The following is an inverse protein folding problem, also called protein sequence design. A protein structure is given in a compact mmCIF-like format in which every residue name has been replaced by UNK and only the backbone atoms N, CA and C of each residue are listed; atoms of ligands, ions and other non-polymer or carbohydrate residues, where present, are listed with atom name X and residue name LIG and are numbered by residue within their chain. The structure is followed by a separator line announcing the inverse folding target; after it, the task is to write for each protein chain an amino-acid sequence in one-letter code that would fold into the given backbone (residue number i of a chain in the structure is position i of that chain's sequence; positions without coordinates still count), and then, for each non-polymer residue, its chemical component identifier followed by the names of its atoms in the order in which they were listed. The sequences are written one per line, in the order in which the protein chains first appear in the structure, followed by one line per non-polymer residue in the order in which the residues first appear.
data_IF_401597082582
#
_entry.id   IF_401597082582
#
_cell.length_a   1.000
_cell.length_b   1.000
_cell.length_c   1.000
_cell.angle_alpha   90.00
_cell.angle_beta   90.00
_cell.angle_gamma   90.00
#
_symmetry.space_group_name_H-M   'P 1'
#
loop_
_entity.id
_entity.type
_entity.pdbx_description
1 polymer ?
#
# COMPACT_ATOMS: atom_id res chain seq x y z
N UNK A 1 71.70 -4.12 -65.11
CA UNK A 1 71.31 -3.29 -66.21
C UNK A 1 69.90 -1.94 -65.91
N UNK A 2 70.00 -1.29 -65.63
CA UNK A 2 69.76 0.07 -65.56
C UNK A 2 69.32 0.81 -64.05
N UNK A 3 70.48 1.44 -64.05
CA UNK A 3 69.92 1.98 -62.34
C UNK A 3 69.18 3.57 -62.56
N UNK A 4 68.16 3.77 -61.60
CA UNK A 4 67.38 5.00 -61.73
C UNK A 4 67.19 5.01 -60.06
N UNK A 5 67.96 6.50 -60.21
CA UNK A 5 67.74 7.43 -58.58
C UNK A 5 66.78 7.77 -58.01
N UNK A 6 66.85 7.63 -56.61
CA UNK A 6 65.09 8.35 -56.24
C UNK A 6 65.40 9.70 -56.10
N UNK A 7 64.37 10.14 -55.88
CA UNK A 7 64.03 12.14 -56.36
C UNK A 7 63.63 12.55 -54.67
N UNK A 8 64.26 13.65 -54.17
CA UNK A 8 63.86 14.03 -53.02
C UNK A 8 62.33 14.55 -52.51
N UNK A 9 62.26 14.59 -51.42
CA UNK A 9 61.17 15.07 -50.98
C UNK A 9 61.05 16.49 -50.21
N UNK A 10 60.36 16.93 -50.69
CA UNK A 10 60.45 18.57 -50.31
C UNK A 10 59.24 18.63 -48.65
N UNK A 11 59.85 19.76 -47.89
CA UNK A 11 59.03 19.83 -46.89
C UNK A 11 57.84 20.21 -46.81
N UNK A 12 57.46 18.86 -45.90
CA UNK A 12 55.46 19.04 -45.65
C UNK A 12 55.67 19.84 -44.46
N UNK A 13 54.27 20.76 -45.20
CA UNK A 13 53.93 22.48 -44.06
C UNK A 13 52.93 21.38 -43.31
N UNK A 14 53.50 21.86 -41.76
CA UNK A 14 52.89 21.55 -40.34
C UNK A 14 51.48 22.14 -40.83
N UNK A 15 50.02 21.28 -40.48
CA UNK A 15 49.14 22.21 -40.30
C UNK A 15 48.70 22.12 -39.30
N UNK A 16 48.23 23.47 -38.76
CA UNK A 16 48.29 24.18 -37.45
C UNK A 16 46.90 23.38 -36.71
N UNK A 17 46.74 22.42 -36.06
CA UNK A 17 45.80 21.95 -35.49
C UNK A 17 44.64 23.07 -34.61
N UNK A 18 43.85 23.31 -34.80
CA UNK A 18 43.04 24.26 -34.53
C UNK A 18 42.21 23.70 -33.45
N UNK A 19 42.91 23.34 -32.30
CA UNK A 19 42.16 22.69 -31.09
C UNK A 19 40.66 23.86 -30.38
N UNK A 20 39.31 23.31 -31.33
CA UNK A 20 38.47 23.69 -31.00
C UNK A 20 38.35 23.32 -29.11
N UNK A 21 37.13 24.28 -28.27
CA UNK A 21 36.78 23.73 -26.59
C UNK A 21 36.18 22.15 -27.08
N UNK A 22 37.12 21.09 -26.31
CA UNK A 22 36.34 19.93 -26.31
C UNK A 22 35.09 20.38 -25.41
N UNK A 23 33.77 19.73 -26.28
CA UNK A 23 32.57 19.54 -25.61
C UNK A 23 32.86 19.25 -24.47
N UNK A 24 32.19 19.30 -23.07
CA UNK A 24 32.35 18.75 -21.78
C UNK A 24 31.41 17.90 -21.82
N UNK A 25 31.75 16.66 -22.31
CA UNK A 25 31.13 15.51 -21.73
C UNK A 25 29.20 15.71 -20.88
N UNK A 26 28.67 15.66 -21.28
CA UNK A 26 27.49 15.95 -20.35
C UNK A 26 27.12 14.78 -19.77
N UNK A 27 27.73 14.29 -18.60
CA UNK A 27 27.44 12.95 -17.55
C UNK A 27 25.90 12.77 -17.62
N UNK A 28 25.71 11.52 -18.57
CA UNK A 28 23.95 11.02 -18.40
C UNK A 28 23.24 11.37 -16.54
N UNK A 29 22.27 11.99 -16.36
CA UNK A 29 22.19 12.15 -15.07
C UNK A 29 21.90 11.19 -14.45
N UNK A 30 22.37 10.12 -13.47
CA UNK A 30 22.36 8.84 -12.84
C UNK A 30 20.97 8.62 -12.51
N UNK A 31 20.01 9.65 -11.78
CA UNK A 31 18.18 9.85 -11.80
C UNK A 31 17.49 10.43 -11.91
N UNK A 32 16.31 10.54 -12.42
CA UNK A 32 15.72 11.51 -12.61
C UNK A 32 15.23 12.28 -11.21
N UNK A 33 15.23 13.54 -11.11
CA UNK A 33 14.59 14.52 -10.14
C UNK A 33 13.22 14.43 -9.15
N UNK A 34 12.34 13.33 -10.38
CA UNK A 34 11.22 12.59 -9.88
C UNK A 34 11.62 10.79 -9.30
N UNK A 35 12.40 10.97 -9.36
CA UNK A 35 12.63 9.54 -8.19
C UNK A 35 13.01 9.69 -7.16
N UNK A 36 13.79 11.22 -7.03
CA UNK A 36 14.26 11.73 -5.28
C UNK A 36 12.69 11.87 -4.75
N UNK A 37 11.62 12.06 -5.70
CA UNK A 37 10.68 12.54 -4.49
C UNK A 37 9.91 11.23 -3.60
N UNK A 38 10.65 9.86 -3.96
CA UNK A 38 9.96 9.02 -3.82
C UNK A 38 10.79 8.46 -2.10
N UNK A 39 10.19 8.37 -1.11
CA UNK A 39 10.78 8.00 0.09
C UNK A 39 11.07 6.91 0.21
N UNK A 40 12.20 5.89 0.98
CA UNK A 40 12.07 4.96 1.00
C UNK A 40 11.30 4.39 2.07
N UNK A 41 10.60 3.15 2.43
CA UNK A 41 9.76 2.69 3.28
C UNK A 41 11.05 2.21 4.40
N UNK A 42 11.14 3.12 6.19
CA UNK A 42 12.11 2.56 6.92
C UNK A 42 11.31 0.86 7.33
N UNK A 43 10.53 0.53 7.59
CA UNK A 43 9.81 -0.75 7.29
C UNK A 43 10.57 -1.72 6.35
N UNK A 44 10.92 -1.64 5.36
CA UNK A 44 11.59 -2.11 4.60
C UNK A 44 13.35 -2.43 4.77
N UNK A 45 13.35 -1.59 5.49
CA UNK A 45 14.78 -1.49 6.69
C UNK A 45 14.91 -2.71 7.41
N UNK A 46 13.88 -2.54 8.18
CA UNK A 46 13.90 -3.40 9.17
C UNK A 46 13.41 -4.83 8.84
N UNK A 47 12.76 -4.97 7.78
CA UNK A 47 12.69 -6.57 7.12
C UNK A 47 14.04 -6.81 6.71
N UNK A 48 14.70 -6.57 6.19
CA UNK A 48 16.22 -6.79 5.56
C UNK A 48 17.09 -7.02 7.27
N UNK A 49 16.95 -6.60 8.09
CA UNK A 49 17.84 -6.92 8.98
C UNK A 49 17.06 -8.11 10.15
N UNK A 50 15.83 -8.03 9.75
CA UNK A 50 15.18 -9.51 10.30
C UNK A 50 15.15 -10.78 9.88
N UNK A 51 15.47 -10.53 8.11
CA UNK A 51 16.20 -11.65 7.80
C UNK A 51 17.72 -12.40 7.84
N UNK A 52 17.86 -11.22 8.05
CA UNK A 52 19.33 -11.53 8.47
C UNK A 52 20.12 -12.62 9.79
N UNK A 53 19.01 -12.06 10.47
CA UNK A 53 18.93 -12.57 12.23
C UNK A 53 17.96 -13.50 11.94
N UNK A 54 17.24 -13.88 11.37
CA UNK A 54 16.55 -15.01 10.91
C UNK A 54 17.74 -16.30 10.63
N UNK A 55 18.46 -15.72 9.40
CA UNK A 55 19.72 -16.61 8.95
C UNK A 55 20.93 -16.70 9.76
N UNK A 56 21.23 -15.97 11.13
CA UNK A 56 21.54 -16.37 11.98
C UNK A 56 21.52 -17.33 12.60
N UNK A 57 20.04 -17.85 12.23
CA UNK A 57 19.58 -19.11 13.87
C UNK A 57 18.69 -18.05 14.41
N UNK A 58 18.47 -16.69 14.55
CA UNK A 58 17.62 -16.35 15.81
C UNK A 58 16.63 -15.88 15.58
N UNK A 59 15.87 -16.41 16.74
CA UNK A 59 14.22 -16.01 16.41
C UNK A 59 13.85 -14.88 16.47
N UNK A 60 12.60 -14.46 15.32
CA UNK A 60 12.30 -12.97 15.37
C UNK A 60 11.08 -13.11 14.80
N UNK A 61 9.78 -11.82 15.67
CA UNK A 61 8.54 -11.68 15.70
C UNK A 61 8.04 -10.37 14.65
N UNK A 62 8.09 -10.83 13.44
CA UNK A 62 8.13 -9.47 12.58
C UNK A 62 6.73 -9.17 12.60
N UNK A 63 6.87 -7.88 13.86
CA UNK A 63 4.88 -7.59 13.50
C UNK A 63 5.26 -5.53 13.07
N UNK A 64 6.08 -5.33 12.04
CA UNK A 64 6.73 -4.25 11.84
C UNK A 64 5.67 -4.45 10.11
N UNK A 65 5.65 -5.74 9.50
CA UNK A 65 5.06 -6.23 8.47
C UNK A 65 3.57 -6.03 8.20
N UNK A 66 3.16 -5.39 7.21
CA UNK A 66 1.30 -5.84 6.61
C UNK A 66 1.33 -6.97 5.86
N UNK A 67 1.38 -8.07 6.50
CA UNK A 67 1.64 -9.12 5.88
C UNK A 67 0.99 -10.57 6.42
N UNK A 68 -0.28 -10.79 6.14
CA UNK A 68 -0.70 -12.11 6.40
C UNK A 68 0.13 -13.12 6.80
N UNK A 69 0.25 -14.08 7.75
CA UNK A 69 1.06 -15.30 7.94
C UNK A 69 0.61 -16.64 7.09
N UNK A 70 -1.04 -16.81 7.00
CA UNK A 70 -1.81 -18.08 6.71
C UNK A 70 -1.22 -18.53 5.67
N UNK A 71 -1.22 -17.20 4.44
CA UNK A 71 -1.09 -17.35 3.14
C UNK A 71 -2.41 -17.73 2.02
N UNK A 72 -2.51 -18.21 0.57
CA UNK A 72 -3.48 -17.73 0.27
C UNK A 72 -4.57 -19.26 1.03
N UNK A 73 -5.77 -19.09 0.74
CA UNK A 73 -6.86 -20.37 0.93
C UNK A 73 -6.60 -22.01 -0.19
N UNK A 74 -6.65 -22.67 0.61
CA UNK A 74 -6.80 -24.25 0.03
C UNK A 74 -7.11 -24.23 -1.31
N UNK A 75 -8.46 -23.85 -1.10
CA UNK A 75 -8.84 -23.85 -2.83
C UNK A 75 -7.90 -22.95 -3.83
N UNK A 76 -7.54 -21.95 -3.34
CA UNK A 76 -6.73 -21.33 -4.68
C UNK A 76 -5.44 -22.40 -4.58
N UNK A 77 -4.81 -22.82 -3.61
CA UNK A 77 -3.73 -23.16 -4.25
C UNK A 77 -3.97 -24.73 -5.13
N UNK A 78 -4.67 -25.49 -4.51
CA UNK A 78 -5.27 -26.28 -5.52
C UNK A 78 -5.53 -25.98 -6.76
N UNK A 79 -6.32 -24.62 -7.01
CA UNK A 79 -7.14 -24.16 -8.50
C UNK A 79 -5.20 -24.03 -9.26
N UNK A 80 -4.41 -23.18 -8.74
CA UNK A 80 -3.19 -22.70 -8.84
C UNK A 80 -2.43 -24.02 -9.54
N UNK A 81 -2.45 -25.43 -8.86
CA UNK A 81 -2.00 -26.48 -9.09
C UNK A 81 -2.24 -26.81 -10.44
N UNK A 82 -3.85 -27.13 -10.93
CA UNK A 82 -4.58 -27.29 -11.97
C UNK A 82 -4.04 -26.63 -12.91
N UNK A 83 -4.34 -25.28 -12.82
CA UNK A 83 -4.40 -24.43 -14.10
C UNK A 83 -2.51 -24.23 -14.50
N UNK A 84 -1.80 -25.10 -13.90
CA UNK A 84 -0.27 -24.78 -14.08
C UNK A 84 -0.19 -26.47 -14.63
N UNK A 85 -1.02 -27.27 -14.52
CA UNK A 85 -0.76 -28.83 -15.60
C UNK A 85 -2.04 -29.26 -16.12
N UNK A 86 -2.63 -28.22 -16.36
CA UNK A 86 -4.26 -29.04 -17.17
C UNK A 86 -3.88 -28.47 -18.56
N UNK A 87 -3.07 -28.02 -19.37
CA UNK A 87 -2.98 -27.36 -20.45
C UNK A 87 -3.74 -25.70 -20.74
N UNK A 88 -4.03 -25.35 -19.26
CA UNK A 88 -4.48 -23.85 -19.82
C UNK A 88 -3.49 -22.99 -20.49
N UNK A 89 -3.92 -22.37 -21.52
CA UNK A 89 -3.04 -21.04 -22.04
C UNK A 89 -2.81 -20.39 -21.51
N UNK A 90 -1.90 -20.01 -20.82
CA UNK A 90 -1.38 -18.94 -20.05
C UNK A 90 -0.96 -17.74 -20.43
N UNK A 91 -1.47 -17.41 -22.11
CA UNK A 91 -1.07 -16.32 -22.76
C UNK A 91 -1.76 -14.79 -22.10
N UNK A 92 -1.65 -13.81 -22.30
CA UNK A 92 -2.13 -12.64 -22.30
C UNK A 92 -3.35 -12.60 -21.95
N UNK A 93 -4.40 -12.04 -20.90
CA UNK A 93 -5.17 -11.90 -20.59
C UNK A 93 -6.14 -10.59 -21.60
N UNK A 94 -7.64 -10.45 -21.30
CA UNK A 94 -7.94 -9.37 -21.81
C UNK A 94 -7.43 -8.02 -20.59
N UNK A 95 -7.23 -6.91 -21.02
CA UNK A 95 -6.46 -5.90 -20.42
C UNK A 95 -6.66 -5.35 -18.81
N UNK A 96 -7.99 -5.38 -18.93
CA UNK A 96 -9.31 -5.50 -17.39
C UNK A 96 -9.48 -7.12 -16.69
N UNK A 97 -8.21 -8.35 -17.14
CA UNK A 97 -8.25 -9.09 -16.73
C UNK A 97 -9.69 -10.56 -17.53
N UNK A 98 -9.58 -11.56 -17.41
CA UNK A 98 -10.45 -12.95 -17.38
C UNK A 98 -11.29 -12.27 -17.19
N UNK A 99 -13.01 -12.88 -17.78
CA UNK A 99 -14.02 -12.38 -17.15
C UNK A 99 -14.69 -13.09 -16.24
N UNK A 100 -13.86 -14.74 -16.36
CA UNK A 100 -14.89 -15.70 -15.19
C UNK A 100 -14.27 -14.57 -13.83
N UNK A 101 -13.29 -14.02 -13.54
CA UNK A 101 -12.40 -13.26 -12.16
C UNK A 101 -13.37 -11.76 -12.21
N UNK A 102 -13.94 -11.00 -13.40
CA UNK A 102 -14.58 -10.14 -13.07
C UNK A 102 -15.84 -10.25 -12.72
N UNK A 103 -16.28 -11.48 -13.03
CA UNK A 103 -18.10 -11.84 -12.72
C UNK A 103 -17.68 -12.57 -11.43
N UNK A 104 -16.83 -12.77 -10.58
CA UNK A 104 -16.82 -13.19 -9.29
C UNK A 104 -16.61 -12.30 -8.36
N UNK A 105 -16.05 -11.33 -8.94
CA UNK A 105 -15.93 -10.17 -7.96
C UNK A 105 -16.85 -9.35 -7.53
N UNK A 106 -17.68 -9.03 -9.26
CA UNK A 106 -19.20 -8.31 -9.01
C UNK A 106 -20.17 -9.55 -7.90
N UNK A 107 -19.89 -10.41 -7.78
CA UNK A 107 -20.79 -11.63 -7.38
C UNK A 107 -20.47 -11.00 -5.72
N UNK A 108 -19.13 -11.25 -5.48
CA UNK A 108 -18.69 -11.16 -3.89
C UNK A 108 -19.37 -9.33 -3.60
N UNK A 109 -19.37 -8.43 -4.49
CA UNK A 109 -19.85 -7.37 -4.04
C UNK A 109 -21.56 -7.47 -3.77
N UNK A 110 -21.97 -8.20 -4.71
CA UNK A 110 -23.66 -8.28 -4.35
C UNK A 110 -23.64 -9.21 -3.16
N UNK A 111 -22.98 -10.16 -2.85
CA UNK A 111 -23.03 -11.11 -1.73
C UNK A 111 -22.44 -10.04 -0.62
N UNK A 112 -21.77 -9.29 -0.56
CA UNK A 112 -21.42 -8.81 0.50
C UNK A 112 -22.09 -7.10 1.68
N UNK A 113 -22.11 -6.48 -0.12
CA UNK A 113 -22.98 -5.00 0.02
C UNK A 113 -24.13 -4.77 -0.33
N UNK A 114 -24.60 -5.51 -1.31
CA UNK A 114 -25.92 -5.65 -1.94
C UNK A 114 -25.69 -5.00 -3.13
N UNK A 115 -24.35 -4.44 -3.98
CA UNK A 115 -24.41 -3.91 -5.02
C UNK A 115 -24.00 -4.62 -5.84
N UNK A 116 -24.87 -4.34 -7.12
CA UNK A 116 -25.15 -4.75 -8.43
C UNK A 116 -24.15 -4.00 -9.45
N UNK A 117 -22.69 -4.57 -9.21
CA UNK A 117 -21.64 -3.55 -9.72
C UNK A 117 -21.16 -4.17 -11.43
N UNK A 118 -21.57 -3.97 -12.47
CA UNK A 118 -20.75 -4.49 -14.06
C UNK A 118 -19.59 -4.87 -14.10
N UNK A 119 -19.53 -6.26 -14.31
CA UNK A 119 -17.83 -6.45 -14.54
C UNK A 119 -17.38 -6.16 -15.53
N UNK A 120 -17.87 -4.95 -16.15
CA UNK A 120 -16.91 -3.97 -17.19
C UNK A 120 -16.01 -2.76 -16.45
N UNK A 121 -17.04 -2.47 -15.73
CA UNK A 121 -16.13 -1.21 -14.68
C UNK A 121 -15.18 -1.91 -13.70
N UNK A 122 -14.85 -3.60 -13.71
CA UNK A 122 -14.20 -3.78 -13.01
C UNK A 122 -12.54 -4.28 -13.89
N UNK A 123 -11.38 -3.64 -13.42
CA UNK A 123 -10.25 -3.63 -13.80
C UNK A 123 -9.41 -4.55 -12.72
N UNK A 124 -8.80 -5.72 -12.86
CA UNK A 124 -7.73 -6.33 -12.38
C UNK A 124 -6.46 -6.06 -12.18
N UNK A 125 -6.06 -6.07 -11.19
CA UNK A 125 -4.60 -5.22 -11.09
C UNK A 125 -3.54 -5.79 -11.10
N UNK A 126 -2.43 -5.25 -11.63
CA UNK A 126 -1.14 -6.39 -10.78
C UNK A 126 -1.43 -6.06 -9.03
N UNK A 127 -2.10 -6.38 -8.16
CA UNK A 127 -2.33 -5.83 -6.78
C UNK A 127 -2.70 -4.81 -6.74
N UNK A 128 -3.17 -4.57 -5.45
CA UNK A 128 -3.87 -2.71 -5.74
C UNK A 128 -2.77 -1.50 -5.59
N UNK A 129 -1.64 -2.03 -5.76
CA UNK A 129 -0.67 -0.91 -6.07
C UNK A 129 -0.06 -0.11 -7.55
N UNK A 130 -1.10 -1.04 -8.67
CA UNK A 130 -0.54 -1.50 -9.36
C UNK A 130 -2.63 -0.69 -9.78
N UNK A 131 -2.98 -0.74 -9.27
CA UNK A 131 -4.55 -0.07 -9.20
C UNK A 131 -4.73 1.43 -8.91
N UNK A 132 -3.60 1.76 -8.07
CA UNK A 132 -3.65 2.88 -7.51
C UNK A 132 -2.44 4.06 -8.53
N UNK A 133 -1.40 3.31 -9.01
CA UNK A 133 -0.50 3.59 -10.48
C UNK A 133 -1.56 4.39 -11.87
N UNK A 134 -2.84 3.25 -11.70
CA UNK A 134 -3.33 3.25 -12.95
C UNK A 134 -4.21 4.38 -12.88
N UNK A 135 -5.06 4.69 -11.91
CA UNK A 135 -6.42 5.37 -10.92
C UNK A 135 -5.90 6.89 -11.39
N UNK A 136 -4.52 6.77 -10.36
CA UNK A 136 -4.03 8.42 -10.12
C UNK A 136 -3.49 9.09 -11.56
N UNK A 137 -3.26 8.04 -12.45
CA UNK A 137 -2.56 8.77 -13.86
C UNK A 137 -3.90 8.82 -14.95
N UNK A 138 -5.09 8.24 -14.27
CA UNK A 138 -6.67 8.20 -15.02
C UNK A 138 -6.99 9.57 -14.55
N UNK A 139 -6.79 9.81 -12.92
CA UNK A 139 -7.65 10.70 -12.41
C UNK A 139 -7.09 12.15 -12.28
N UNK A 140 -5.57 12.03 -12.25
CA UNK A 140 -5.38 13.67 -11.89
C UNK A 140 -3.84 13.69 -12.76
N UNK A 141 -3.98 15.42 -12.78
CA UNK A 141 -2.61 16.09 -13.70
C UNK A 141 -1.72 16.57 -13.37
N UNK A 142 -0.58 16.77 -13.88
CA UNK A 142 0.59 17.14 -13.23
C UNK A 142 0.57 18.61 -12.15
N UNK A 143 0.30 18.44 -11.10
CA UNK A 143 -0.14 20.02 -10.16
C UNK A 143 -1.26 19.96 -9.44
N UNK A 144 -2.30 18.59 -9.69
CA UNK A 144 -3.92 18.51 -9.23
C UNK A 144 -3.43 18.28 -8.01
N UNK A 145 -4.28 19.01 -6.91
CA UNK A 145 -4.18 18.72 -5.57
C UNK A 145 -5.10 17.21 -4.97
N UNK A 146 -4.25 16.26 -4.11
CA UNK A 146 -5.03 15.63 -3.81
C UNK A 146 -5.06 15.12 -2.09
N UNK A 147 -5.86 15.35 -1.40
CA UNK A 147 -6.29 14.80 -0.17
C UNK A 147 -6.00 13.90 0.37
N UNK A 148 -5.23 13.61 1.22
CA UNK A 148 -4.86 12.15 1.77
C UNK A 148 -5.01 12.86 3.85
N UNK A 149 -5.22 11.23 4.45
CA UNK A 149 -5.74 11.23 6.00
C UNK A 149 -3.89 11.73 6.35
N UNK A 150 -3.33 11.92 7.26
CA UNK A 150 -2.33 11.84 8.06
C UNK A 150 -2.59 12.00 9.55
N UNK A 151 -2.05 10.33 10.17
CA UNK A 151 -0.99 9.11 9.71
C UNK A 151 -1.93 8.30 8.93
N UNK A 152 -1.04 8.49 7.59
CA UNK A 152 -1.94 7.33 6.43
C UNK A 152 -0.52 6.04 5.81
N UNK A 153 -1.07 5.98 4.72
CA UNK A 153 -0.04 4.67 4.54
C UNK A 153 0.64 5.54 3.18
N UNK A 154 2.07 5.85 3.46
CA UNK A 154 2.87 6.39 2.78
C UNK A 154 3.02 5.84 1.53
N UNK A 155 2.88 4.95 0.85
CA UNK A 155 2.58 4.67 -0.48
C UNK A 155 1.67 5.84 -1.50
N UNK A 156 0.68 6.09 -1.12
CA UNK A 156 -0.32 7.03 -1.78
C UNK A 156 0.25 7.90 -1.68
N UNK A 157 1.14 9.14 -1.28
CA UNK A 157 1.71 10.00 -1.17
C UNK A 157 3.16 10.46 -2.03
N UNK A 158 3.51 8.66 -2.08
CA UNK A 158 4.61 8.89 -2.53
C UNK A 158 4.39 8.73 -4.51
N UNK A 159 3.52 7.85 -4.37
CA UNK A 159 2.75 7.66 -6.23
C UNK A 159 2.56 8.96 -6.56
N UNK A 160 1.72 9.32 -5.57
CA UNK A 160 0.99 10.93 -6.00
C UNK A 160 2.03 11.65 -6.45
N UNK A 161 2.86 11.75 -5.37
CA UNK A 161 4.08 12.89 -6.04
C UNK A 161 5.14 12.73 -7.05
N UNK A 162 5.06 11.32 -7.06
CA UNK A 162 6.15 10.96 -8.52
C UNK A 162 5.40 11.06 -9.62
N UNK A 163 4.12 11.16 -9.56
CA UNK A 163 3.10 11.53 -10.55
C UNK A 163 3.32 12.73 -10.78
N UNK A 164 3.39 13.77 -10.28
CA UNK A 164 3.86 15.31 -10.23
C UNK A 164 2.24 15.70 -9.45
N UNK A 165 1.59 15.51 -8.62
CA UNK A 165 0.74 15.78 -7.95
C UNK A 165 0.93 16.56 -7.01
N UNK A 166 -0.11 17.29 -6.21
CA UNK A 166 0.50 18.34 -5.14
C UNK A 166 -0.32 17.19 -3.72
N UNK A 167 0.22 16.76 -2.89
CA UNK A 167 0.02 16.17 -1.68
C UNK A 167 -0.58 16.92 -0.73
N UNK A 168 -1.93 16.79 -0.37
CA UNK A 168 -2.79 17.60 1.27
C UNK A 168 -2.86 16.53 1.95
N UNK A 169 -1.48 16.95 3.23
CA UNK A 169 -1.78 15.93 4.03
C UNK A 169 -2.91 16.55 5.24
N UNK A 170 -4.42 15.89 5.03
CA UNK A 170 -5.03 16.64 6.17
C UNK A 170 -4.72 15.46 7.83
N UNK A 171 -4.43 16.46 8.69
CA UNK A 171 -4.47 16.34 9.99
C UNK A 171 -5.42 15.55 10.66
N UNK A 172 -5.88 14.53 10.63
CA UNK A 172 -6.17 13.68 11.10
C UNK A 172 -5.94 13.09 12.36
N UNK A 173 -6.19 13.84 13.54
CA UNK A 173 -5.94 13.08 15.11
C UNK A 173 -6.99 12.07 15.61
N UNK A 174 -6.94 12.28 17.16
CA UNK A 174 -7.97 11.57 17.91
C UNK A 174 -9.49 12.11 18.07
N UNK A 175 -9.32 13.20 17.73
CA UNK A 175 -10.71 14.03 17.83
C UNK A 175 -11.92 13.79 16.44
N UNK A 176 -10.84 13.50 15.16
CA UNK A 176 -11.31 13.53 13.98
C UNK A 176 -11.46 11.83 13.36
N UNK A 177 -11.22 10.82 14.85
CA UNK A 177 -10.77 9.64 14.97
C UNK A 177 -9.77 9.11 14.11
N UNK A 178 -8.75 9.66 13.86
CA UNK A 178 -7.80 8.94 12.76
C UNK A 178 -8.29 9.69 11.39
N UNK A 179 -9.53 9.72 10.78
CA UNK A 179 -10.14 10.07 9.79
C UNK A 179 -10.61 10.93 9.20
N UNK A 180 -10.54 11.55 7.63
CA UNK A 180 -10.81 12.60 6.98
C UNK A 180 -11.92 12.67 7.57
N UNK A 181 -12.55 14.56 7.97
CA UNK A 181 -13.32 14.87 8.00
C UNK A 181 -14.20 15.68 6.45
N UNK A 182 -15.14 16.33 6.56
CA UNK A 182 -16.04 16.85 5.49
C UNK A 182 -15.34 18.59 6.25
N UNK A 183 -15.15 18.66 7.39
CA UNK A 183 -14.51 19.99 7.84
C UNK A 183 -13.00 20.33 7.09
N UNK A 184 -12.39 19.35 7.81
CA UNK A 184 -11.09 19.50 6.75
C UNK A 184 -10.89 19.44 5.38
N UNK A 185 -11.54 19.14 4.95
CA UNK A 185 -12.07 19.08 3.54
C UNK A 185 -12.15 20.33 2.84
N UNK A 186 -12.96 20.55 3.32
CA UNK A 186 -14.09 21.98 2.99
C UNK A 186 -12.64 23.13 3.09
N UNK A 187 -11.96 23.01 4.44
CA UNK A 187 -10.75 23.78 4.84
C UNK A 187 -10.14 23.84 3.83
N UNK A 188 -9.31 22.79 3.40
CA UNK A 188 -8.04 22.25 2.79
C UNK A 188 -8.49 22.98 0.84
N UNK A 189 -10.03 22.73 0.33
CA UNK A 189 -10.23 23.06 -0.16
C UNK A 189 -10.38 24.66 -0.73
N UNK A 190 -11.16 25.45 0.30
CA UNK A 190 -10.93 26.54 0.45
C UNK A 190 -10.04 27.14 0.48
N UNK A 191 -8.40 26.43 0.47
CA UNK A 191 -7.43 27.19 0.92
C UNK A 191 -6.91 27.42 -1.42
N UNK A 192 -7.22 26.12 -1.86
CA UNK A 192 -6.98 25.97 -3.18
C UNK A 192 -7.57 24.71 -3.14
N UNK A 193 -8.44 24.71 -4.87
CA UNK A 193 -9.32 23.65 -4.87
C UNK A 193 -8.78 22.08 -5.41
N UNK A 194 -9.41 21.46 -4.51
CA UNK A 194 -8.70 19.91 -4.33
C UNK A 194 -9.25 19.41 -5.59
N UNK A 195 -8.98 18.47 -6.15
CA UNK A 195 -9.07 17.07 -7.35
C UNK A 195 -9.23 15.87 -6.64
N UNK A 196 -8.92 15.65 -5.50
CA UNK A 196 -8.96 14.52 -5.54
C UNK A 196 -8.87 14.53 -3.89
N UNK A 197 -9.65 13.11 -3.29
CA UNK A 197 -9.32 12.55 -1.85
C UNK A 197 -9.10 11.16 -2.05
N UNK A 198 -8.07 10.74 -1.36
CA UNK A 198 -7.60 9.44 -1.19
C UNK A 198 -7.90 8.98 0.22
N UNK A 199 -8.80 7.67 0.19
CA UNK A 199 -9.64 7.56 1.77
C UNK A 199 -9.14 6.01 2.07
N UNK A 200 -8.62 5.51 3.18
CA UNK A 200 -8.44 4.13 3.80
C UNK A 200 -9.03 3.70 4.65
N UNK A 201 -10.51 2.78 4.32
CA UNK A 201 -10.90 2.07 6.02
C UNK A 201 -11.04 0.86 5.61
N UNK A 202 -10.87 -0.06 6.25
CA UNK A 202 -10.05 0.35 7.52
C UNK A 202 -8.69 0.78 7.15
N UNK A 203 -7.67 1.66 8.21
CA UNK A 203 -7.13 2.44 7.71
C UNK A 203 -5.40 1.72 8.12
N UNK A 204 -4.41 1.87 7.32
CA UNK A 204 -3.24 1.82 7.63
C UNK A 204 -2.97 3.22 8.24
N UNK A 205 -2.15 3.16 8.82
CA UNK A 205 -1.46 2.40 10.27
C UNK A 205 -2.60 2.07 11.47
N UNK A 206 -3.36 2.94 11.85
CA UNK A 206 -4.70 3.16 12.76
C UNK A 206 -5.30 2.30 13.36
N UNK A 207 -5.81 1.43 12.01
CA UNK A 207 -6.97 0.34 11.83
C UNK A 207 -8.53 0.70 12.09
N UNK A 208 -8.44 2.25 11.90
CA UNK A 208 -9.75 3.10 11.85
C UNK A 208 -10.50 2.67 11.16
N UNK A 209 -12.01 2.45 10.83
CA UNK A 209 -12.93 2.66 9.91
C UNK A 209 -14.01 3.49 10.01
N UNK A 210 -14.49 4.21 8.70
CA UNK A 210 -15.25 5.01 8.67
C UNK A 210 -16.78 4.54 8.71
N UNK A 211 -17.21 4.96 9.55
CA UNK A 211 -19.04 4.22 9.74
C UNK A 211 -19.69 5.14 8.35
N UNK A 212 -20.56 3.95 8.33
CA UNK A 212 -21.56 4.52 6.80
C UNK A 212 -22.18 6.24 6.95
N UNK A 213 -22.57 6.68 8.21
CA UNK A 213 -23.49 8.04 7.80
C UNK A 213 -21.78 9.01 7.75
N UNK A 214 -20.53 9.06 8.02
CA UNK A 214 -19.77 9.60 7.90
C UNK A 214 -18.59 9.69 6.22
N UNK A 215 -19.20 8.21 6.06
CA UNK A 215 -18.90 7.80 4.37
C UNK A 215 -19.40 8.43 3.42
N UNK A 216 -20.94 8.36 3.59
CA UNK A 216 -21.72 9.36 3.00
C UNK A 216 -21.71 10.80 2.73
N UNK A 217 -21.09 11.24 3.78
CA UNK A 217 -21.17 12.74 3.88
C UNK A 217 -19.70 13.20 3.36
N UNK A 218 -18.86 12.44 3.29
CA UNK A 218 -17.81 12.75 2.71
C UNK A 218 -17.38 12.44 1.13
N UNK A 219 -18.28 11.42 0.80
CA UNK A 219 -18.25 10.85 -0.56
C UNK A 219 -19.67 11.88 -1.66
N UNK A 220 -20.20 12.29 -0.90
CA UNK A 220 -21.31 13.27 -1.01
C UNK A 220 -20.86 14.98 -0.99
N UNK A 221 -20.26 15.22 -0.32
CA UNK A 221 -19.38 16.66 -0.39
C UNK A 221 -18.41 16.76 -0.98
N UNK A 222 -17.63 15.54 -1.58
CA UNK A 222 -16.81 15.34 -2.63
C UNK A 222 -17.51 15.39 -4.31
N UNK A 223 -18.78 14.63 -4.43
CA UNK A 223 -19.23 14.92 -5.29
C UNK A 223 -19.75 16.25 -6.29
N UNK A 224 -20.76 17.47 -4.73
CA UNK A 224 -20.99 18.13 -5.03
C UNK A 224 -19.87 19.20 -5.15
N UNK A 225 -18.50 18.83 -4.68
CA UNK A 225 -17.37 19.68 -4.82
C UNK A 225 -16.29 19.37 -6.22
N UNK A 226 -16.74 18.42 -6.97
CA UNK A 226 -16.30 17.98 -8.54
C UNK A 226 -14.82 17.50 -7.38
N UNK A 227 -14.31 16.86 -6.45
CA UNK A 227 -13.44 15.95 -6.47
C UNK A 227 -13.47 14.36 -6.47
N UNK A 228 -12.46 14.20 -7.10
CA UNK A 228 -12.97 12.76 -6.97
C UNK A 228 -12.31 11.60 -5.71
N UNK A 229 -13.15 10.64 -5.48
CA UNK A 229 -13.42 9.96 -3.98
C UNK A 229 -12.40 8.27 -4.93
N UNK A 230 -11.30 8.34 -4.29
CA UNK A 230 -10.75 7.23 -4.44
C UNK A 230 -10.38 6.39 -3.19
N UNK A 231 -11.41 4.95 -2.74
CA UNK A 231 -11.26 4.68 -1.43
C UNK A 231 -10.74 3.09 -1.71
N UNK A 232 -9.43 3.03 -0.57
CA UNK A 232 -8.86 2.08 -0.58
C UNK A 232 -9.26 1.05 0.44
N UNK A 233 -10.20 -0.13 -0.16
CA UNK A 233 -11.38 -0.62 0.51
C UNK A 233 -10.20 -2.30 0.87
N UNK A 234 -9.03 -2.40 0.93
CA UNK A 234 -8.18 -3.71 0.93
C UNK A 234 -7.94 -4.47 1.99
N UNK A 235 -8.85 -3.66 2.96
CA UNK A 235 -8.72 -4.79 4.83
C UNK A 235 -10.04 -4.76 4.66
N UNK A 236 -11.40 -4.64 3.81
CA UNK A 236 -12.47 -5.10 4.08
C UNK A 236 -12.68 -6.19 4.43
N UNK A 237 -13.64 -7.22 5.12
CA UNK A 237 -13.79 -8.66 5.81
C UNK A 237 -12.53 -8.48 7.24
N UNK A 238 -11.75 -7.62 7.18
CA UNK A 238 -11.01 -7.81 8.57
C UNK A 238 -11.43 -6.74 9.24
N UNK A 239 -12.02 -6.70 10.49
CA UNK A 239 -13.13 -5.81 11.22
C UNK A 239 -13.51 -7.11 12.03
N UNK A 240 -13.53 -5.75 13.56
CA UNK A 240 -13.63 -6.48 15.04
C UNK A 240 -14.92 -5.54 15.56
N UNK A 241 -15.75 -4.85 14.68
CA UNK A 241 -16.76 -4.12 15.00
C UNK A 241 -17.76 -4.47 14.40
N UNK A 242 -18.22 -6.01 14.23
CA UNK A 242 -19.43 -6.38 13.77
C UNK A 242 -20.28 -5.65 12.43
N UNK A 243 -18.98 -5.31 11.17
CA UNK A 243 -19.25 -4.85 9.84
C UNK A 243 -17.86 -5.22 8.77
N UNK A 244 -18.23 -5.45 7.63
CA UNK A 244 -16.99 -6.19 6.77
C UNK A 244 -16.30 -4.58 6.15
N UNK A 245 -16.72 -3.46 6.42
CA UNK A 245 -16.80 -2.65 5.73
C UNK A 245 -17.71 -1.47 5.08
N UNK A 246 -17.68 -0.28 5.02
CA UNK A 246 -18.65 0.58 4.36
C UNK A 246 -18.08 1.01 2.55
N UNK A 247 -18.48 0.35 1.41
CA UNK A 247 -18.43 0.66 0.22
C UNK A 247 -18.50 1.59 0.30
N UNK A 248 -17.74 2.46 -0.54
CA UNK A 248 -17.77 3.95 -0.76
C UNK A 248 -18.95 3.91 -2.30
N UNK A 249 -18.90 3.09 -3.13
CA UNK A 249 -19.54 2.44 -4.05
C UNK A 249 -21.11 2.49 -3.58
N UNK A 250 -21.80 2.12 -2.66
CA UNK A 250 -22.96 2.43 -1.40
C UNK A 250 -23.07 3.69 -1.54
N UNK A 251 -22.61 5.20 -1.36
CA UNK A 251 -23.16 6.11 -1.40
C UNK A 251 -23.27 7.06 -2.89
N UNK A 252 -21.76 6.66 -3.80
CA UNK A 252 -22.19 7.44 -5.05
C UNK A 252 -21.28 6.90 -6.06
N UNK A 253 -21.82 6.29 -7.53
CA UNK A 253 -21.14 5.29 -8.20
C UNK A 253 -20.09 6.35 -8.77
N UNK A 254 -19.81 7.45 -8.63
CA UNK A 254 -18.43 8.33 -9.23
C UNK A 254 -17.19 7.84 -8.55
N UNK A 255 -17.37 7.15 -7.26
CA UNK A 255 -16.03 6.73 -6.89
C UNK A 255 -15.73 5.88 -7.29
N UNK A 256 -13.83 5.86 -6.86
CA UNK A 256 -13.01 4.53 -7.63
C UNK A 256 -13.14 3.95 -6.17
N UNK A 257 -13.60 2.96 -6.23
CA UNK A 257 -12.54 2.09 -5.25
C UNK A 257 -12.04 1.02 -5.54
N UNK A 258 -10.76 0.82 -4.45
CA UNK A 258 -9.58 -0.28 -5.05
C UNK A 258 -9.52 -1.18 -3.77
N UNK A 259 -9.65 -2.81 -4.01
CA UNK A 259 -8.86 -3.42 -3.30
C UNK A 259 -8.08 -4.62 -4.01
N UNK A 260 -8.14 -5.38 -3.08
CA UNK A 260 -6.76 -6.53 -3.22
C UNK A 260 -7.35 -7.89 -2.65
N UNK A 261 -6.64 -9.03 -3.14
CA UNK A 261 -6.22 -10.17 -2.73
C UNK A 261 -4.80 -10.60 -1.66
N UNK A 262 -4.58 -9.26 -1.39
CA UNK A 262 -3.22 -9.49 -0.77
C UNK A 262 -3.80 -9.64 0.86
N UNK A 263 -4.65 -9.27 1.51
CA UNK A 263 -4.97 -9.22 2.60
C UNK A 263 -5.99 -10.16 3.83
N UNK A 264 -7.40 -9.53 3.20
CA UNK A 264 -8.36 -10.60 3.42
C UNK A 264 -7.55 -11.94 3.46
N UNK A 265 -7.78 -12.25 1.67
CA UNK A 265 -7.10 -13.68 1.40
C UNK A 265 -5.96 -14.08 1.36
N UNK A 266 -5.00 -13.52 2.22
CA UNK A 266 -3.63 -13.54 2.45
C UNK A 266 -2.61 -14.06 1.41
N UNK A 267 -2.80 -13.25 -0.13
CA UNK A 267 -2.40 -13.35 -1.29
C UNK A 267 -1.53 -12.50 -1.64
N UNK A 268 -0.83 -12.05 -1.04
CA UNK A 268 0.52 -10.86 -1.06
C UNK A 268 1.63 -11.26 -2.29
N UNK A 269 2.10 -12.45 -2.00
CA UNK A 269 3.03 -13.14 -3.15
C UNK A 269 2.42 -12.96 -4.37
N UNK A 270 0.84 -13.32 -4.68
CA UNK A 270 0.65 -13.34 -5.62
C UNK A 270 0.28 -12.02 -6.87
N UNK A 271 0.16 -10.77 -6.05
CA UNK A 271 0.55 -9.18 -6.83
C UNK A 271 -1.12 -9.58 -7.61
N UNK A 272 -2.14 -9.75 -7.58
CA UNK A 272 -3.65 -9.36 -7.59
C UNK A 272 -4.26 -8.57 -7.09
N UNK A 273 -5.29 -7.52 -7.39
CA UNK A 273 -5.97 -6.77 -6.79
C UNK A 273 -6.91 -6.52 -7.80
N UNK A 274 -7.70 -5.47 -7.49
CA UNK A 274 -9.02 -4.76 -8.72
C UNK A 274 -9.31 -3.59 -8.44
N UNK A 275 -9.62 -2.46 -9.49
CA UNK A 275 -10.26 -1.23 -9.11
C UNK A 275 -11.89 -1.63 -9.84
N UNK A 276 -12.63 -0.95 -9.07
CA UNK A 276 -13.91 -0.64 -9.66
C UNK A 276 -13.95 0.76 -10.27
N UNK A 277 -14.58 1.30 -11.19
CA UNK A 277 -14.20 2.41 -11.79
C UNK A 277 -15.89 3.08 -12.25
N UNK A 278 -15.59 4.22 -11.64
CA UNK A 278 -17.01 5.00 -13.22
C UNK A 278 -16.85 4.75 -14.30
N UNK A 279 -17.80 4.54 -14.91
CA UNK A 279 -18.31 4.39 -16.63
C UNK A 279 -17.31 5.23 -16.99
N UNK A 280 -17.24 6.34 -17.24
CA UNK A 280 -16.58 7.42 -17.80
C UNK A 280 -15.02 7.15 -17.24
N UNK A 281 -14.39 6.34 -16.46
CA UNK A 281 -12.87 6.10 -16.80
C UNK A 281 -12.78 4.90 -16.91
N UNK A 282 -13.43 3.99 -17.18
CA UNK A 282 -13.54 2.38 -18.06
C UNK A 282 -12.19 2.81 -18.91
N UNK A 283 -12.81 3.58 -20.11
CA UNK A 283 -11.99 3.60 -21.33
C UNK A 283 -10.36 4.25 -21.19
N UNK A 284 -10.51 5.16 -20.27
CA UNK A 284 -9.38 6.01 -19.91
C UNK A 284 -8.23 5.24 -19.48
N UNK A 285 -8.93 4.12 -18.33
CA UNK A 285 -8.02 3.81 -17.56
C UNK A 285 -7.66 2.19 -18.22
N UNK A 286 -8.04 2.15 -18.77
CA UNK A 286 -7.90 0.44 -20.00
C UNK A 286 -6.79 1.09 -20.83
N UNK A 287 -7.17 2.09 -21.60
CA UNK A 287 -5.56 2.27 -22.46
C UNK A 287 -4.47 2.88 -21.40
N UNK A 288 -4.31 3.35 -20.42
CA UNK A 288 -3.43 3.49 -19.38
C UNK A 288 -2.59 2.01 -18.66
N UNK A 289 -4.05 1.25 -18.14
CA UNK A 289 -3.66 -0.15 -17.92
C UNK A 289 -2.79 -1.31 -18.95
N UNK A 290 -2.94 -0.89 -20.50
CA UNK A 290 -2.58 -1.43 -21.45
C UNK A 290 -1.21 -1.42 -21.98
N UNK A 291 -0.99 0.09 -21.47
CA UNK A 291 0.32 0.28 -22.21
C UNK A 291 1.14 0.05 -20.88
N UNK A 292 0.66 0.52 -19.64
CA UNK A 292 2.20 0.08 -18.34
C UNK A 292 2.28 -1.23 -18.20
N UNK A 293 0.91 -2.28 -18.42
CA UNK A 293 1.48 -3.64 -17.91
C UNK A 293 0.55 -4.46 -18.57
N UNK A 294 -0.16 -3.91 -19.84
CA UNK A 294 -0.69 -5.29 -20.63
C UNK A 294 -1.84 -5.66 -19.84
N UNK A 295 -1.71 -6.28 -19.01
CA UNK A 295 -2.74 -7.47 -17.61
C UNK A 295 -2.37 -7.78 -16.66
N UNK A 296 -2.64 -8.15 -15.49
CA UNK A 296 -2.43 -8.30 -14.79
C UNK A 296 -1.94 -10.27 -14.59
N UNK A 297 -1.35 -10.64 -13.40
CA UNK A 297 -0.66 -12.13 -13.84
C UNK A 297 -1.69 -12.93 -13.97
N UNK A 298 -1.27 -13.62 -15.65
CA UNK A 298 -2.51 -14.64 -15.50
C UNK A 298 -2.84 -15.67 -14.95
N UNK A 299 -2.07 -16.40 -14.57
CA UNK A 299 -2.07 -17.93 -13.47
C UNK A 299 -2.88 -17.51 -12.15
N UNK A 300 -2.36 -16.16 -11.51
CA UNK A 300 -2.92 -15.90 -10.36
C UNK A 300 -4.57 -15.35 -10.58
N UNK A 301 -4.97 -15.14 -11.86
CA UNK A 301 -6.45 -14.64 -11.99
C UNK A 301 -7.11 -15.83 -12.04
N UNK A 302 -7.11 -17.20 -12.50
CA UNK A 302 -6.92 -18.04 -12.95
C UNK A 302 -7.67 -18.97 -11.01
N UNK A 303 -6.56 -18.80 -10.44
CA UNK A 303 -6.34 -19.14 -9.06
C UNK A 303 -7.24 -18.53 -8.54
N UNK A 304 -7.59 -17.16 -8.42
CA UNK A 304 -8.10 -16.62 -7.62
C UNK A 304 -9.27 -16.47 -7.60
N UNK A 305 -10.34 -16.91 -8.63
CA UNK A 305 -11.49 -17.11 -8.93
C UNK A 305 -12.03 -18.67 -7.59
N UNK A 306 -11.36 -19.29 -6.45
CA UNK A 306 -11.07 -20.12 -6.46
C UNK A 306 -11.38 -19.13 -4.72
N UNK A 307 -10.87 -18.02 -4.82
CA UNK A 307 -11.06 -17.07 -3.53
C UNK A 307 -12.08 -17.14 -3.09
N UNK A 308 -13.50 -17.16 -3.89
CA UNK A 308 -14.44 -16.79 -3.58
C UNK A 308 -15.46 -17.91 -3.03
N UNK A 309 -14.90 -19.06 -3.01
CA UNK A 309 -15.29 -20.04 -2.51
C UNK A 309 -15.82 -20.12 -1.13
N UNK A 310 -16.74 -20.90 -0.35
CA UNK A 310 -17.08 -21.37 0.84
C UNK A 310 -16.33 -21.13 1.63
N UNK A 311 -15.56 -22.39 1.16
CA UNK A 311 -14.10 -23.01 2.04
C UNK A 311 -13.56 -21.86 2.16
N UNK A 312 -12.75 -21.06 1.22
CA UNK A 312 -11.84 -20.09 0.98
C UNK A 312 -12.78 -19.33 2.10
N UNK A 313 -13.75 -18.39 2.46
CA UNK A 313 -14.04 -17.40 3.21
C UNK A 313 -13.79 -17.82 4.36
N UNK A 314 -14.53 -19.15 4.15
CA UNK A 314 -14.14 -20.08 5.96
C UNK A 314 -12.54 -19.97 6.31
N UNK A 315 -11.44 -20.30 5.49
CA UNK A 315 -10.14 -19.94 6.37
C UNK A 315 -9.86 -18.63 6.47
N UNK A 316 -10.23 -17.70 5.39
CA UNK A 316 -9.95 -16.15 5.54
C UNK A 316 -10.58 -15.88 7.35
N UNK A 317 -11.92 -16.36 7.57
CA UNK A 317 -12.16 -15.70 8.96
C UNK A 317 -12.01 -16.41 10.36
N UNK A 318 -11.42 -17.66 9.82
CA UNK A 318 -10.30 -18.10 10.63
C UNK A 318 -9.44 -17.31 11.19
N UNK A 319 -8.16 -16.61 10.02
CA UNK A 319 -7.20 -15.87 10.09
C UNK A 319 -8.20 -14.52 11.05
N UNK A 320 -8.95 -14.18 10.33
CA UNK A 320 -9.54 -12.95 11.07
C UNK A 320 -9.48 -13.19 12.42
N UNK A 321 -10.17 -14.57 12.81
CA UNK A 321 -10.27 -14.72 14.10
C UNK A 321 -9.24 -14.31 15.06
N UNK A 322 -8.57 -15.02 14.89
CA UNK A 322 -6.96 -15.13 15.34
C UNK A 322 -5.92 -13.55 15.42
N UNK A 323 -6.34 -12.77 14.57
CA UNK A 323 -5.63 -11.20 14.53
C UNK A 323 -6.68 -10.63 15.61
N UNK A 324 -8.47 -10.89 15.35
CA UNK A 324 -8.96 -10.30 17.02
C UNK A 324 -8.11 -10.99 18.11
N UNK A 325 -7.83 -11.94 18.44
CA UNK A 325 -7.11 -12.50 19.37
C UNK A 325 -5.96 -11.61 19.86
N UNK A 326 -5.08 -11.49 18.55
CA UNK A 326 -3.95 -10.27 18.40
C UNK A 326 -3.94 -9.62 18.97
N UNK A 327 -4.96 -8.70 18.99
CA UNK A 327 -5.80 -7.37 19.59
C UNK A 327 -5.63 -7.22 20.68
N UNK A 328 -6.60 -8.33 21.24
CA UNK A 328 -7.07 -8.27 22.68
C UNK A 328 -5.29 -8.78 23.52
N UNK A 329 -4.62 -9.20 23.33
CA UNK A 329 -3.67 -9.15 24.02
C UNK A 329 -2.86 -8.27 23.67
N UNK A 330 -3.12 -7.71 22.94
CA UNK A 330 -2.20 -5.82 22.92
C UNK A 330 -3.13 -4.79 23.60
N UNK A 331 -4.55 -4.83 23.66
CA UNK A 331 -5.34 -4.17 24.51
C UNK A 331 -4.96 -4.21 26.09
N UNK A 332 -5.20 -5.87 26.19
CA UNK A 332 -5.15 -6.09 27.30
C UNK A 332 -3.99 -5.63 28.17
N UNK A 333 -2.10 -5.67 27.11
CA UNK A 333 -1.12 -4.72 27.94
C UNK A 333 -1.07 -3.61 27.46
N UNK A 334 -1.97 -2.95 27.36
CA UNK A 334 -1.72 -1.43 26.50
C UNK A 334 -0.98 -0.63 27.55
N UNK A 335 -1.49 -0.75 29.01
CA UNK A 335 -0.76 -0.34 30.39
C UNK A 335 0.65 -0.61 30.52
N UNK A 336 0.52 -1.87 30.72
CA UNK A 336 2.10 -2.53 30.99
C UNK A 336 3.16 -1.81 29.89
N UNK A 337 2.25 -1.85 28.82
CA UNK A 337 3.40 -1.71 27.60
C UNK A 337 3.23 0.08 27.65
N UNK A 338 2.77 0.87 29.02
CA UNK A 338 3.12 2.37 28.43
C UNK A 338 2.69 3.29 27.00
N UNK A 339 1.56 2.47 26.56
CA UNK A 339 1.84 3.27 25.10
C UNK A 339 0.04 4.39 25.63
N UNK A 340 0.55 5.32 25.14
CA UNK A 340 -0.53 6.62 25.25
C UNK A 340 -1.56 6.88 24.33
N UNK A 341 -1.92 7.62 23.99
CA UNK A 341 -2.80 8.09 22.68
C UNK A 341 -2.79 6.62 21.77
N UNK A 342 -3.72 5.66 21.58
CA UNK A 342 -4.06 5.35 20.55
C UNK A 342 -5.11 4.54 19.65
N UNK A 343 -4.88 5.41 18.49
CA UNK A 343 -6.53 4.75 17.35
C UNK A 343 -7.18 3.48 18.26
N UNK A 344 -8.32 3.81 17.41
CA UNK A 344 -9.20 2.47 17.72
C UNK A 344 -8.98 1.97 16.81
N UNK A 345 -8.62 0.34 17.31
CA UNK A 345 -8.47 -0.44 16.31
C UNK A 345 -9.66 -1.50 15.82
N UNK A 346 -10.20 -1.08 14.90
CA UNK A 346 -11.72 -1.30 14.90
C UNK A 346 -11.46 -2.56 13.56
N UNK A 347 -10.64 -2.30 12.25
CA UNK A 347 -10.12 -3.20 11.54
C UNK A 347 -8.99 -2.87 11.11
N UNK A 348 -8.66 -4.12 10.12
CA UNK A 348 -7.24 -4.22 9.63
C UNK A 348 -6.38 -5.05 10.39
N UNK A 349 -5.36 -4.80 10.71
CA UNK A 349 -4.11 -6.21 11.90
C UNK A 349 -3.31 -5.38 11.76
N UNK A 350 -3.88 -3.69 12.07
CA UNK A 350 -2.85 -2.64 12.72
C UNK A 350 -3.12 -2.15 13.80
N UNK A 351 -2.37 -2.09 14.76
CA UNK A 351 -2.34 -1.21 16.12
C UNK A 351 -1.56 0.22 16.08
N UNK A 352 -2.01 1.29 16.60
CA UNK A 352 -1.32 2.92 16.32
C UNK A 352 -1.04 3.28 16.92
N UNK A 353 0.05 3.75 17.95
CA UNK A 353 0.28 4.40 19.49
C UNK A 353 0.86 5.42 19.14
N UNK A 354 1.22 6.23 20.39
CA UNK A 354 2.24 6.69 20.64
C UNK A 354 2.50 6.40 21.76
N UNK A 355 4.21 6.57 21.80
CA UNK A 355 4.89 6.03 23.33
C UNK A 355 6.01 6.98 23.41
N UNK A 356 5.24 8.36 23.48
CA UNK A 356 5.85 9.35 23.91
C UNK A 356 6.88 9.21 25.83
N UNK A 357 6.07 8.63 26.45
CA UNK A 357 6.26 8.22 27.89
C UNK A 357 7.39 7.30 28.02
N UNK A 358 7.31 6.00 27.13
CA UNK A 358 8.47 5.57 27.00
C UNK A 358 9.63 5.54 26.66
N UNK A 359 9.77 6.61 25.83
CA UNK A 359 10.97 7.69 24.81
C UNK A 359 11.36 8.71 26.16
N UNK A 360 10.67 8.87 26.75
CA UNK A 360 11.33 9.93 27.69
C UNK A 360 11.69 9.20 29.11
N UNK A 361 10.80 8.49 29.92
CA UNK A 361 11.75 7.41 30.81
C UNK A 361 13.08 6.51 30.20
N UNK A 362 12.79 6.58 28.94
CA UNK A 362 14.44 5.93 28.58
C UNK A 362 15.43 6.59 27.97
N UNK A 363 15.18 7.59 27.53
CA UNK A 363 15.97 9.50 27.51
C UNK A 363 16.15 8.82 25.72
N UNK A 364 15.34 8.16 25.33
CA UNK A 364 15.42 8.28 23.53
C UNK A 364 14.61 8.97 23.10
N UNK A 365 15.08 9.12 21.49
CA UNK A 365 14.71 10.79 20.88
C UNK A 365 13.58 10.59 19.93
N UNK A 366 13.67 9.21 19.61
CA UNK A 366 13.09 9.41 18.42
C UNK A 366 12.06 7.03 18.51
N UNK A 367 11.23 7.13 18.28
CA UNK A 367 10.35 5.81 17.77
C UNK A 367 11.41 4.67 16.94
N UNK A 368 11.99 5.76 15.92
CA UNK A 368 12.84 4.39 15.46
C UNK A 368 13.94 3.91 16.07
N UNK A 369 14.91 4.62 17.23
CA UNK A 369 16.15 4.13 17.91
C UNK A 369 14.94 3.20 18.78
N UNK A 370 14.20 3.46 19.63
CA UNK A 370 13.34 2.40 20.41
C UNK A 370 12.99 1.24 19.91
N UNK A 371 12.45 1.31 18.58
CA UNK A 371 11.83 -0.04 17.75
C UNK A 371 13.28 -0.68 17.51
N UNK A 372 14.64 0.35 17.22
CA UNK A 372 15.46 -0.83 16.80
C UNK A 372 16.28 -1.61 18.05
N UNK A 373 16.34 -1.11 19.38
CA UNK A 373 16.55 -1.65 20.55
C UNK A 373 16.01 -2.55 20.60
N UNK A 374 14.70 -2.60 20.57
CA UNK A 374 13.38 -3.63 20.80
C UNK A 374 13.96 -4.66 19.99
N UNK A 375 14.16 -4.73 18.80
CA UNK A 375 14.56 -5.84 17.64
C UNK A 375 15.79 -6.28 18.17
N UNK A 376 16.66 -5.48 18.31
CA UNK A 376 17.90 -5.85 18.96
C UNK A 376 18.15 -6.97 20.53
N UNK A 377 17.28 -6.51 21.18
CA UNK A 377 17.25 -7.15 22.37
C UNK A 377 16.57 -8.56 22.51
N UNK A 378 15.18 -8.56 21.91
CA UNK A 378 14.18 -9.34 21.97
C UNK A 378 13.89 -10.07 20.80
N UNK A 379 14.47 -9.92 19.65
CA UNK A 379 13.71 -10.21 18.60
C UNK A 379 12.36 -9.78 17.51
N UNK A 380 11.63 -8.72 18.44
CA UNK A 380 10.33 -8.64 18.06
C UNK A 380 10.89 -6.80 17.29
N UNK A 381 10.18 -7.18 16.18
CA UNK A 381 10.38 -6.19 14.92
C UNK A 381 9.08 -5.21 14.88
N UNK A 382 9.25 -4.36 15.42
CA UNK A 382 8.02 -2.83 15.40
C UNK A 382 8.22 -1.91 14.59
N UNK A 383 7.39 -1.23 13.40
CA UNK A 383 7.40 -0.27 12.43
C UNK A 383 7.34 1.22 13.31
N UNK A 384 8.50 2.08 13.22
CA UNK A 384 8.43 3.38 13.48
C UNK A 384 7.43 4.23 12.84
N UNK A 385 6.61 5.10 13.31
CA UNK A 385 5.37 5.74 13.00
C UNK A 385 6.12 6.72 11.48
N UNK A 386 6.85 6.90 11.62
CA UNK A 386 7.79 7.66 10.38
C UNK A 386 7.34 7.73 9.42
N UNK A 387 7.26 6.53 8.83
CA UNK A 387 6.76 5.72 7.34
C UNK A 387 4.83 6.72 7.62
N UNK A 388 4.32 6.61 8.52
CA UNK A 388 2.91 7.10 8.60
C UNK A 388 2.68 8.26 8.69
N UNK A 389 3.36 9.48 9.06
CA UNK A 389 2.99 10.75 9.50
C UNK A 389 4.60 11.30 9.70
N UNK A 390 4.58 12.41 9.02
CA UNK A 390 5.29 13.43 8.65
C UNK A 390 5.76 14.29 9.97
N UNK A 391 4.79 14.46 10.38
CA UNK A 391 4.84 15.23 11.82
C UNK A 391 5.00 14.80 12.98
N UNK A 392 3.91 13.84 13.72
CA UNK A 392 4.10 12.82 14.75
C UNK A 392 5.35 11.91 14.64
N UNK A 393 5.01 11.36 13.96
CA UNK A 393 5.56 9.94 13.60
C UNK A 393 6.81 9.02 14.57
N UNK A 394 7.45 10.34 14.67
CA UNK A 394 8.76 9.66 15.28
C UNK A 394 8.62 9.70 16.63
N UNK A 395 7.17 10.01 17.41
CA UNK A 395 6.72 9.21 18.79
C UNK A 395 5.43 8.45 18.79
N UNK A 396 5.25 7.87 17.45
CA UNK A 396 4.54 7.05 17.04
C UNK A 396 5.68 5.51 17.01
N UNK A 397 4.23 4.53 17.20
CA UNK A 397 4.49 2.77 16.78
C UNK A 397 3.36 2.51 16.37
N UNK A 398 3.83 1.46 15.17
CA UNK A 398 2.33 0.29 14.46
C UNK A 398 3.00 -0.63 14.82
N UNK A 399 2.13 -1.52 15.33
CA UNK A 399 1.99 -3.17 15.38
C UNK A 399 1.48 -3.81 14.58
N UNK A 400 1.64 -4.48 13.37
CA UNK A 400 1.15 -5.43 12.64
C UNK A 400 0.38 -6.92 13.85
N UNK A 401 -0.87 -7.61 13.28
CA UNK A 401 -1.38 -8.33 14.31
C UNK A 401 -1.05 -9.45 13.24
N UNK A 402 -0.80 -9.31 12.21
CA UNK A 402 -0.60 -10.18 10.94
C UNK A 402 0.11 -12.05 11.22
N UNK A 403 1.27 -11.88 12.52
CA UNK A 403 1.75 -13.15 13.02
C UNK A 403 0.99 -14.07 14.05
N UNK A 404 -0.19 -13.23 14.35
CA UNK A 404 -1.56 -14.49 14.64
C UNK A 404 -1.43 -13.79 16.20
N UNK A 405 -2.11 -14.43 17.07
CA UNK A 405 -2.71 -14.45 18.27
C UNK A 405 -1.35 -15.17 19.50
N UNK A 406 -1.00 -16.25 19.40
CA UNK A 406 -0.04 -16.47 20.08
C UNK A 406 1.28 -16.09 19.91
N UNK A 407 1.74 -15.82 18.59
CA UNK A 407 3.18 -15.15 18.62
C UNK A 407 2.98 -13.50 18.61
N UNK A 408 2.09 -13.03 18.72
CA UNK A 408 1.80 -11.21 19.41
C UNK A 408 1.84 -11.87 21.03
N UNK A 409 1.50 -12.31 21.37
CA UNK A 409 1.24 -12.78 22.82
C UNK A 409 2.82 -12.71 23.22
N UNK A 410 3.28 -13.73 22.57
CA UNK A 410 5.10 -13.55 22.72
C UNK A 410 5.59 -12.61 22.67
N UNK A 411 5.35 -12.16 21.83
CA UNK A 411 5.62 -10.42 21.59
C UNK A 411 5.78 -9.87 22.36
N UNK A 412 4.91 -9.44 23.07
CA UNK A 412 4.49 -8.38 24.13
C UNK A 412 4.95 -9.10 25.07
N UNK A 413 5.42 -9.99 25.97
CA UNK A 413 5.75 -10.36 26.56
C UNK A 413 7.42 -10.59 26.91
N UNK A 414 8.04 -10.74 25.31
CA UNK A 414 9.24 -9.81 26.09
C UNK A 414 9.61 -8.49 25.09
N UNK A 415 8.83 -8.14 24.77
CA UNK A 415 8.65 -6.59 24.69
C UNK A 415 9.02 -6.16 26.64
N UNK A 416 7.39 -6.25 27.13
CA UNK A 416 7.78 -6.14 28.67
C UNK A 416 9.05 -6.50 29.34
N UNK A 417 9.33 -7.83 29.77
CA UNK A 417 10.22 -7.98 30.14
C UNK A 417 11.86 -7.06 29.75
N UNK A 418 11.85 -6.78 28.27
CA UNK A 418 12.99 -5.62 28.15
C UNK A 418 12.86 -4.30 28.88
N UNK A 419 11.78 -4.20 29.18
CA UNK A 419 11.19 -2.66 29.37
C UNK A 419 11.50 -2.63 31.14
N UNK A 420 11.27 -3.88 32.11
CA UNK A 420 11.58 -4.51 32.60
C UNK A 420 10.39 -4.05 34.41
#
# INVERSE_FOLDING_TARGET
MTSSTPAEAGPATRASAVSGPAASAETIPAASARSGLVRPFAAMGIVATVGQMQRAGRDTIAMCLGEPTQGAPSPVLARAAEVMNDGTGLGYSPIFGIPELREAIASHYRDWYGLDIAPDRIAVTTGSSGAFQTTFLTCFDVGDRVALARPGYGAYKNILAALGCEVVELDCGADEGFQPTVDLLAAAHAEAPLKGLMLASPANPTGTMIGPEALGRLVEWCRDNGVQVISDEIYHGISYIGTRGECALAHDDSAVVISSFSKYWGMTGWRLGWAILPEALVAPAQNVTGNLSLCAPVPAQYAAVAAFADESYAECEAAVASFAGAREHVLGARADLGFGEMAPPDGAFYMYARIDDILDRAGIATAGQWCAQVLEATGVALAPGDDFDSVAGSRSVRLSLAVGADRTAEAIDRILDFMG
#
